data_IF_320272996173
#
_entry.id   IF_320272996173
#
_cell.length_a   1.000
_cell.length_b   1.000
_cell.length_c   1.000
_cell.angle_alpha   90.00
_cell.angle_beta   90.00
_cell.angle_gamma   90.00
#
_symmetry.space_group_name_H-M   'P 1'
#
loop_
_entity.id
_entity.type
_entity.pdbx_description
1 polymer ?
#
# COMPACT_ATOMS: atom_id res chain seq x y z
N UNK A 1 4.19 -55.18 -27.11
CA UNK A 1 2.53 -54.47 -27.20
C UNK A 1 1.80 -53.18 -26.12
N UNK A 2 1.74 -54.16 -24.46
CA UNK A 2 1.63 -53.44 -23.56
C UNK A 2 2.34 -52.59 -23.04
N UNK A 3 3.63 -52.18 -23.47
CA UNK A 3 4.65 -51.87 -23.04
C UNK A 3 4.22 -49.80 -23.54
N UNK A 4 4.08 -49.84 -25.18
CA UNK A 4 3.71 -48.86 -26.16
C UNK A 4 2.64 -48.21 -25.86
N UNK A 5 1.55 -49.16 -25.07
CA UNK A 5 0.09 -48.36 -25.03
C UNK A 5 0.28 -47.80 -23.41
N UNK A 6 0.95 -48.38 -22.86
CA UNK A 6 0.94 -47.36 -21.36
C UNK A 6 1.72 -46.47 -22.10
N UNK A 7 2.50 -46.13 -22.11
CA UNK A 7 3.94 -44.84 -22.23
C UNK A 7 2.75 -44.02 -23.00
N UNK A 8 1.87 -44.29 -23.88
CA UNK A 8 0.91 -43.17 -24.43
C UNK A 8 -0.41 -43.04 -23.63
N UNK A 9 -0.93 -43.58 -23.07
CA UNK A 9 -1.53 -43.19 -21.38
C UNK A 9 -1.08 -42.34 -20.96
N UNK A 10 0.27 -42.91 -20.43
CA UNK A 10 0.98 -42.02 -19.59
C UNK A 10 1.14 -40.33 -20.65
N UNK A 11 2.18 -40.42 -21.43
CA UNK A 11 1.86 -39.10 -22.34
C UNK A 11 0.61 -37.92 -22.56
N UNK A 12 -0.42 -39.03 -22.51
CA UNK A 12 -1.64 -38.21 -22.56
C UNK A 12 -2.36 -37.76 -21.80
N UNK A 13 -2.02 -38.19 -20.06
CA UNK A 13 -2.10 -37.86 -19.26
C UNK A 13 -1.50 -36.60 -18.57
N UNK A 14 0.30 -36.52 -18.59
CA UNK A 14 0.64 -35.67 -18.97
C UNK A 14 0.40 -34.24 -19.60
N UNK A 15 0.17 -34.65 -20.57
CA UNK A 15 -0.45 -33.55 -21.65
C UNK A 15 -1.94 -33.04 -21.14
N UNK A 16 -2.45 -33.71 -20.51
CA UNK A 16 -3.49 -32.96 -20.10
C UNK A 16 -3.34 -32.43 -18.60
N UNK A 17 -2.36 -32.77 -17.86
CA UNK A 17 -2.00 -31.44 -16.38
C UNK A 17 -1.07 -30.80 -16.83
N UNK A 18 -0.32 -30.67 -17.81
CA UNK A 18 0.30 -29.75 -18.24
C UNK A 18 -0.63 -28.38 -19.21
N UNK A 19 -2.09 -28.67 -19.80
CA UNK A 19 -2.49 -28.11 -20.42
C UNK A 19 -4.02 -27.31 -19.02
N UNK A 20 -4.19 -28.37 -17.97
CA UNK A 20 -4.96 -27.52 -16.83
C UNK A 20 -4.25 -26.71 -16.27
N UNK A 21 -2.90 -26.84 -16.01
CA UNK A 21 -2.03 -26.15 -15.15
C UNK A 21 -1.47 -24.73 -16.39
N UNK A 22 -1.52 -24.66 -17.55
CA UNK A 22 -1.42 -23.54 -18.43
C UNK A 22 -2.78 -22.37 -18.17
N UNK A 23 -4.25 -23.46 -18.46
CA UNK A 23 -5.00 -22.77 -18.02
C UNK A 23 -5.50 -21.36 -17.08
N UNK A 24 -4.96 -22.64 -16.18
CA UNK A 24 -5.25 -22.05 -14.40
C UNK A 24 -4.68 -21.01 -14.23
N UNK A 25 -3.55 -20.84 -14.78
CA UNK A 25 -1.83 -19.26 -14.85
C UNK A 25 -2.72 -18.48 -15.85
N UNK A 26 -3.31 -18.83 -16.98
CA UNK A 26 -4.16 -17.74 -17.93
C UNK A 26 -5.25 -17.42 -16.68
N UNK A 27 -6.19 -18.16 -16.21
CA UNK A 27 -7.44 -17.21 -15.78
C UNK A 27 -7.00 -16.26 -14.49
N UNK A 28 -5.78 -17.13 -13.38
CA UNK A 28 -5.11 -16.05 -12.46
C UNK A 28 -4.73 -15.19 -13.09
N UNK A 29 -4.01 -15.13 -14.36
CA UNK A 29 -3.22 -13.49 -15.34
C UNK A 29 -4.58 -12.39 -15.50
N UNK A 30 -5.47 -13.32 -16.09
CA UNK A 30 -6.67 -12.93 -16.23
C UNK A 30 -7.43 -12.05 -15.43
N UNK A 31 -7.63 -12.35 -14.31
CA UNK A 31 -8.25 -11.77 -12.57
C UNK A 31 -7.20 -10.85 -12.08
N UNK A 32 -5.77 -11.15 -12.55
CA UNK A 32 -4.68 -9.91 -11.81
C UNK A 32 -5.10 -8.44 -12.90
N UNK A 33 -4.87 -8.69 -13.84
CA UNK A 33 -5.77 -8.15 -15.07
C UNK A 33 -6.56 -6.94 -15.20
N UNK A 34 -7.81 -7.93 -14.93
CA UNK A 34 -9.10 -6.94 -14.73
C UNK A 34 -9.10 -6.15 -13.36
N UNK A 35 -8.42 -7.06 -12.27
CA UNK A 35 -8.35 -6.59 -10.99
C UNK A 35 -7.44 -5.29 -10.60
N UNK A 36 -6.71 -5.25 -11.68
CA UNK A 36 -5.80 -3.88 -11.97
C UNK A 36 -6.73 -2.47 -12.66
N UNK A 37 -7.18 -2.99 -14.12
CA UNK A 37 -7.76 -2.38 -14.41
C UNK A 37 -8.85 -1.90 -13.36
N UNK A 38 -9.54 -2.12 -12.86
CA UNK A 38 -10.79 -1.95 -12.08
C UNK A 38 -9.99 -1.26 -10.87
N UNK A 39 -9.41 -1.27 -10.17
CA UNK A 39 -8.20 -0.43 -9.43
C UNK A 39 -7.94 0.65 -10.02
N UNK A 40 -7.61 1.05 -11.22
CA UNK A 40 -7.38 2.37 -11.64
C UNK A 40 -8.61 3.14 -12.31
N UNK A 41 -9.53 2.56 -12.42
CA UNK A 41 -10.51 3.30 -12.60
C UNK A 41 -11.44 4.16 -11.13
N UNK A 42 -10.98 3.73 -10.12
CA UNK A 42 -11.31 4.07 -9.42
C UNK A 42 -10.49 5.64 -8.66
N UNK A 43 -11.07 6.80 -8.07
CA UNK A 43 -10.94 7.80 -7.79
C UNK A 43 -9.40 7.53 -6.81
N UNK A 44 -8.93 8.68 -7.02
CA UNK A 44 -6.98 9.18 -6.38
C UNK A 44 -7.18 8.79 -5.02
N UNK A 45 -8.06 8.97 -4.59
CA UNK A 45 -8.68 9.06 -2.54
C UNK A 45 -8.98 7.66 -2.33
N UNK A 46 -10.01 7.02 -3.08
CA UNK A 46 -10.00 5.11 -3.03
C UNK A 46 -8.58 4.46 -3.22
N UNK A 47 -8.24 4.83 -4.48
CA UNK A 47 -6.66 4.35 -3.71
C UNK A 47 -6.12 4.25 -3.42
N UNK A 48 -5.81 5.14 -2.96
CA UNK A 48 -4.90 5.72 -1.41
C UNK A 48 -5.58 5.29 -0.31
N UNK A 49 -6.99 5.39 -0.56
CA UNK A 49 -7.30 4.27 0.91
C UNK A 49 -7.40 2.81 0.95
N UNK A 50 -7.73 2.10 -0.43
CA UNK A 50 -7.32 0.49 -0.69
C UNK A 50 -5.66 0.02 -0.37
N UNK A 51 -4.92 1.47 -0.74
CA UNK A 51 -3.49 0.88 -0.75
C UNK A 51 -2.59 1.02 0.82
N UNK A 52 -3.37 2.09 1.26
CA UNK A 52 -2.90 2.78 2.70
C UNK A 52 -3.23 1.04 3.69
N UNK A 53 -4.95 0.89 3.79
CA UNK A 53 -5.62 0.20 4.36
C UNK A 53 -4.83 -1.40 4.33
N UNK A 54 -4.56 -1.80 3.17
CA UNK A 54 -3.71 -3.14 2.95
C UNK A 54 -2.35 -3.32 3.51
N UNK A 55 -1.43 -1.99 3.91
CA UNK A 55 -0.14 -2.26 4.13
C UNK A 55 -0.39 -2.37 5.48
N UNK A 56 -1.67 -1.34 5.85
CA UNK A 56 -1.45 -1.29 7.86
C UNK A 56 -2.00 -2.38 7.97
N UNK A 57 -2.73 -3.07 7.99
CA UNK A 57 -3.11 -4.36 8.11
C UNK A 57 -4.41 -3.86 9.47
N UNK A 58 -4.68 -4.96 9.91
CA UNK A 58 -5.89 -4.57 11.24
C UNK A 58 -4.97 -4.40 12.65
N UNK A 59 -5.36 -3.21 13.60
CA UNK A 59 -4.62 -2.91 14.80
C UNK A 59 -5.90 -3.13 15.83
N UNK A 60 -5.18 -4.45 17.24
CA UNK A 60 -6.11 -4.56 17.66
C UNK A 60 -5.46 -4.38 19.18
N UNK A 61 -6.05 -4.74 20.14
CA UNK A 61 -5.57 -4.18 21.30
C UNK A 61 -3.91 -4.00 21.54
N UNK A 62 -3.13 -5.42 21.18
CA UNK A 62 -2.01 -5.41 21.48
C UNK A 62 -1.08 -4.22 20.64
N UNK A 63 -1.76 -3.84 19.87
CA UNK A 63 -1.06 -2.20 19.15
C UNK A 63 -1.30 -1.03 19.64
N UNK A 64 -1.99 -1.00 21.16
CA UNK A 64 -1.91 0.38 21.59
C UNK A 64 -0.48 1.50 21.18
N UNK A 65 -0.86 2.67 21.21
CA UNK A 65 -2.01 3.12 21.10
C UNK A 65 -2.40 3.44 19.57
N UNK A 66 -2.58 2.06 18.94
CA UNK A 66 -2.92 2.38 17.36
C UNK A 66 -4.58 1.42 17.10
N UNK A 67 -5.39 2.03 16.53
CA UNK A 67 -6.53 1.48 16.19
C UNK A 67 -6.94 1.13 14.94
N UNK A 68 -7.74 0.63 14.65
CA UNK A 68 -8.74 0.44 13.15
C UNK A 68 -7.03 -0.44 11.92
N UNK A 69 -7.08 0.87 10.90
CA UNK A 69 -6.37 0.76 9.89
C UNK A 69 -5.05 1.64 10.42
N UNK A 70 -4.68 1.20 11.84
CA UNK A 70 -3.53 2.17 12.05
C UNK A 70 -3.70 3.84 12.07
N UNK A 71 -4.92 4.49 12.93
CA UNK A 71 -4.97 5.39 13.32
C UNK A 71 -4.34 5.57 14.51
N UNK A 72 -3.50 6.52 15.27
CA UNK A 72 -3.13 6.98 16.69
C UNK A 72 -4.12 7.43 17.08
N UNK A 73 -4.72 6.58 18.30
CA UNK A 73 -5.86 7.65 19.42
C UNK A 73 -4.64 8.78 19.76
N UNK A 74 -5.36 10.01 19.53
CA UNK A 74 -4.85 11.59 20.08
C UNK A 74 -5.61 11.50 21.48
N UNK A 75 -4.70 12.50 21.69
CA UNK A 75 -5.57 13.10 23.48
C UNK A 75 -6.95 13.55 23.18
N UNK A 76 -7.94 13.23 23.84
CA UNK A 76 -9.15 13.52 23.78
C UNK A 76 -10.30 12.89 22.99
N UNK A 77 -9.40 11.87 22.14
CA UNK A 77 -10.50 10.64 21.76
C UNK A 77 -10.97 9.46 22.45
N UNK A 78 -11.86 9.27 21.89
CA UNK A 78 -12.27 7.80 22.47
C UNK A 78 -12.18 6.55 21.76
N UNK A 79 -11.46 6.48 20.78
CA UNK A 79 -11.76 4.89 20.05
C UNK A 79 -10.92 3.89 20.88
N UNK A 80 -11.34 2.81 20.81
CA UNK A 80 -10.57 1.65 21.40
C UNK A 80 -11.10 0.53 20.44
N UNK A 81 -9.11 0.02 20.17
CA UNK A 81 -9.19 -1.03 19.44
C UNK A 81 -10.69 -2.44 19.60
N UNK A 82 -10.77 -2.40 20.97
CA UNK A 82 -12.11 -3.46 21.13
C UNK A 82 -13.23 -3.21 20.87
N UNK A 83 -13.79 -2.15 20.66
CA UNK A 83 -15.32 -1.78 20.24
C UNK A 83 -15.40 -1.18 18.73
N UNK A 84 -14.03 -1.12 18.00
CA UNK A 84 -14.29 -0.26 16.83
C UNK A 84 -14.35 -1.40 15.83
N UNK A 85 -15.66 -0.88 15.03
CA UNK A 85 -15.94 -1.84 13.70
C UNK A 85 -15.10 -1.31 12.29
N UNK A 86 -15.01 -2.22 11.26
CA UNK A 86 -14.16 -1.93 10.13
C UNK A 86 -15.22 -0.76 9.52
N UNK A 87 -16.70 -0.99 9.33
CA UNK A 87 -16.75 0.79 8.83
C UNK A 87 -16.38 1.85 9.75
N UNK A 88 -16.44 1.88 10.86
CA UNK A 88 -15.64 3.04 11.52
C UNK A 88 -14.07 3.38 11.27
N UNK A 89 -13.58 2.17 11.14
CA UNK A 89 -11.95 2.47 10.65
C UNK A 89 -11.93 3.00 9.33
N UNK A 90 -12.68 2.55 8.56
CA UNK A 90 -12.41 3.24 7.24
C UNK A 90 -13.12 4.41 6.74
N UNK A 91 -14.01 4.72 7.45
CA UNK A 91 -14.50 6.44 7.96
C UNK A 91 -13.28 7.02 8.84
N UNK A 92 -12.45 6.02 9.52
CA UNK A 92 -11.65 7.03 10.59
C UNK A 92 -10.43 7.15 9.38
N UNK A 93 -9.76 6.26 8.88
CA UNK A 93 -8.58 6.46 7.94
C UNK A 93 -8.94 7.01 6.66
N UNK A 94 -9.90 7.44 6.18
CA UNK A 94 -10.39 8.35 5.10
C UNK A 94 -10.22 10.01 5.20
N UNK A 95 -10.62 10.01 6.87
CA UNK A 95 -10.74 11.11 7.32
C UNK A 95 -9.09 11.29 7.74
N UNK A 96 -8.23 11.04 8.44
CA UNK A 96 -6.98 11.11 8.48
C UNK A 96 -6.38 11.26 7.24
N UNK A 97 -6.45 10.79 6.01
CA UNK A 97 -5.52 10.52 4.94
C UNK A 97 -6.45 12.05 4.23
N UNK A 98 -7.46 12.72 4.59
CA UNK A 98 -8.04 14.13 3.95
C UNK A 98 -7.31 15.17 4.81
N UNK A 99 -6.85 14.61 6.10
CA UNK A 99 -6.08 15.68 7.14
C UNK A 99 -4.75 15.68 6.69
N UNK A 100 -3.98 14.53 6.45
CA UNK A 100 -2.84 14.87 5.92
C UNK A 100 -2.48 15.62 4.68
N UNK A 101 -3.36 15.32 3.44
CA UNK A 101 -3.47 16.42 2.58
C UNK A 101 -3.73 17.79 2.29
N UNK A 102 -4.75 18.00 3.59
CA UNK A 102 -4.03 19.16 4.09
C UNK A 102 -3.44 19.82 4.61
N UNK A 103 -2.23 19.05 5.32
CA UNK A 103 -0.76 19.49 5.67
C UNK A 103 0.37 19.37 4.43
N UNK A 104 0.14 19.44 3.38
CA UNK A 104 0.71 19.19 2.00
C UNK A 104 -0.04 19.96 1.07
N UNK A 105 -1.18 20.81 1.25
CA UNK A 105 -1.56 21.32 -0.10
C UNK A 105 -1.08 21.97 -0.87
N UNK A 106 -0.07 22.48 -0.03
CA UNK A 106 0.52 23.91 -1.16
C UNK A 106 1.21 22.86 -2.22
N UNK A 107 1.29 21.36 -2.31
CA UNK A 107 2.25 20.37 -3.33
C UNK A 107 1.06 20.42 -4.31
N UNK A 108 -0.27 20.75 -3.96
CA UNK A 108 -1.50 20.39 -5.31
C UNK A 108 -1.55 19.11 -5.50
N UNK A 109 -1.68 18.74 -6.79
CA UNK A 109 -1.39 17.31 -7.01
C UNK A 109 -0.76 15.94 -6.34
N UNK A 110 0.75 16.87 -5.47
CA UNK A 110 1.42 15.99 -5.13
C UNK A 110 1.19 15.70 -3.67
N UNK A 111 -0.27 16.29 -3.00
CA UNK A 111 -0.90 16.19 -1.69
C UNK A 111 -1.10 14.81 -1.30
N UNK A 112 -1.47 14.12 -2.15
CA UNK A 112 -2.35 12.84 -1.92
C UNK A 112 -1.22 11.69 -1.81
N UNK A 113 -0.30 11.60 -2.69
CA UNK A 113 0.62 10.97 -2.42
C UNK A 113 1.59 11.41 -1.57
N UNK A 114 1.81 12.68 -0.92
CA UNK A 114 2.89 13.00 0.59
C UNK A 114 1.52 12.43 1.64
N UNK A 115 0.48 12.84 1.45
CA UNK A 115 -0.48 12.63 2.41
C UNK A 115 -0.19 11.25 3.04
N UNK A 116 -0.52 10.09 1.91
CA UNK A 116 -0.04 8.53 1.97
C UNK A 116 1.12 8.20 2.78
N UNK A 117 2.04 8.77 2.40
CA UNK A 117 3.55 8.45 2.91
C UNK A 117 3.39 8.67 4.07
N UNK A 118 3.54 10.36 4.43
CA UNK A 118 2.83 10.82 5.50
C UNK A 118 2.35 10.08 6.53
N UNK A 119 1.31 9.34 6.83
CA UNK A 119 0.30 8.42 6.93
C UNK A 119 1.42 7.19 7.48
N UNK A 120 2.09 6.91 7.14
CA UNK A 120 3.32 5.85 7.72
C UNK A 120 4.29 5.92 8.45
N UNK A 121 4.83 7.35 7.62
CA UNK A 121 6.31 7.89 8.53
C UNK A 121 6.15 9.07 9.27
N UNK A 122 4.84 9.61 9.38
CA UNK A 122 4.67 10.77 9.62
C UNK A 122 4.84 11.94 9.12
N UNK A 123 3.94 13.43 8.98
CA UNK A 123 4.28 14.53 8.21
C UNK A 123 5.90 15.41 8.52
N UNK A 124 6.48 14.96 9.91
CA UNK A 124 7.63 16.12 10.20
C UNK A 124 8.79 15.04 9.69
N UNK A 125 8.40 13.81 9.28
CA UNK A 125 9.77 13.53 8.88
C UNK A 125 10.01 13.71 7.44
N UNK A 126 8.90 14.15 6.78
CA UNK A 126 8.71 14.45 5.20
C UNK A 126 8.87 16.53 5.41
N UNK A 127 8.36 17.23 6.48
CA UNK A 127 8.28 18.44 6.14
C UNK A 127 9.37 18.88 7.67
N UNK A 128 10.51 18.11 7.75
CA UNK A 128 11.07 18.23 8.85
C UNK A 128 10.94 19.08 10.74
N UNK A 129 10.94 18.84 11.48
CA UNK A 129 10.33 19.44 12.71
C UNK A 129 11.48 19.63 13.49
N UNK A 130 12.27 20.83 14.57
CA UNK A 130 12.95 20.94 15.07
C UNK A 130 14.81 20.16 14.86
N UNK A 131 15.09 19.25 15.59
CA UNK A 131 16.33 18.57 14.99
C UNK A 131 16.14 18.09 13.15
N UNK A 132 15.02 17.71 13.12
CA UNK A 132 14.63 16.14 11.65
C UNK A 132 14.54 17.28 10.82
N UNK A 133 15.88 17.51 9.97
CA UNK A 133 15.94 18.34 8.96
C UNK A 133 14.90 17.93 7.21
N UNK A 134 14.15 18.62 7.11
CA UNK A 134 13.61 18.77 6.01
C UNK A 134 14.58 17.79 4.57
N UNK A 135 13.09 16.52 4.39
CA UNK A 135 13.52 16.06 3.40
C UNK A 135 13.97 16.50 1.92
N UNK A 136 14.76 15.47 1.22
CA UNK A 136 15.02 15.57 0.02
C UNK A 136 14.01 15.43 -1.02
N UNK A 137 12.86 14.65 -0.98
CA UNK A 137 11.53 14.89 -1.35
C UNK A 137 11.11 16.24 -1.22
N UNK A 138 10.98 16.32 0.07
CA UNK A 138 10.17 17.95 -0.12
C UNK A 138 11.02 19.06 -0.73
N UNK A 139 12.31 19.08 -0.64
CA UNK A 139 12.93 20.30 -0.88
C UNK A 139 13.12 20.40 -2.75
N UNK A 140 13.11 19.03 -3.51
CA UNK A 140 12.64 18.77 -5.20
C UNK A 140 11.35 19.28 -5.10
N UNK A 141 10.54 19.18 -4.70
CA UNK A 141 9.28 19.54 -5.51
C UNK A 141 8.97 21.31 -4.73
N UNK A 142 9.59 21.82 -3.71
CA UNK A 142 9.78 23.21 -3.63
C UNK A 142 10.22 23.62 -4.79
N UNK A 143 11.03 22.75 -5.36
CA UNK A 143 12.27 23.77 -6.13
C UNK A 143 11.67 23.57 -7.38
N UNK A 144 10.47 23.06 -7.62
CA UNK A 144 9.66 22.43 -9.02
C UNK A 144 10.17 21.54 -9.50
N UNK A 145 11.31 20.58 -8.54
CA UNK A 145 11.23 19.29 -9.47
C UNK A 145 10.74 18.00 -9.13
N UNK A 146 9.91 16.95 -10.07
CA UNK A 146 8.73 16.16 -9.82
C UNK A 146 9.37 15.02 -10.13
N UNK A 147 10.56 15.17 -10.34
CA UNK A 147 11.39 13.80 -10.72
C UNK A 147 11.83 12.91 -9.37
N UNK A 148 10.68 12.66 -8.51
CA UNK A 148 10.53 12.34 -6.83
C UNK A 148 10.12 10.76 -6.95
N UNK A 149 10.67 10.26 -7.81
CA UNK A 149 10.18 8.00 -7.24
C UNK A 149 11.70 7.96 -6.50
N UNK A 150 13.00 8.21 -6.71
CA UNK A 150 13.95 7.63 -6.16
C UNK A 150 14.19 8.48 -4.38
N UNK A 151 13.73 9.51 -5.03
CA UNK A 151 13.19 10.01 -3.00
C UNK A 151 11.90 9.61 -2.18
N UNK A 152 11.19 8.87 -3.02
CA UNK A 152 9.77 8.19 -2.37
C UNK A 152 10.26 6.81 -2.13
N UNK A 153 10.94 6.15 -2.57
CA UNK A 153 11.25 4.99 -2.85
C UNK A 153 12.03 4.84 -1.62
N UNK A 154 13.08 6.01 -1.28
CA UNK A 154 13.98 6.07 0.24
C UNK A 154 13.61 5.62 1.24
N UNK A 155 11.84 5.77 1.68
CA UNK A 155 11.55 6.10 2.58
C UNK A 155 11.11 4.25 2.97
N UNK A 156 12.34 3.82 2.55
CA UNK A 156 12.02 2.04 2.73
C UNK A 156 12.70 1.54 4.02
N UNK A 157 13.55 2.46 5.13
CA UNK A 157 13.93 1.80 5.80
C UNK A 157 13.75 1.46 6.96
N UNK A 158 14.08 0.60 7.58
CA UNK A 158 13.43 0.57 9.36
C UNK A 158 15.13 -0.06 9.77
N UNK A 159 15.54 0.97 10.93
CA UNK A 159 16.26 0.47 11.89
C UNK A 159 17.32 0.55 11.17
N UNK A 160 17.78 1.86 10.49
CA UNK A 160 18.72 2.03 9.57
C UNK A 160 18.72 1.35 8.35
N UNK A 161 18.07 -0.35 8.14
CA UNK A 161 18.38 -1.22 6.98
C UNK A 161 17.36 -0.97 5.81
N UNK A 162 17.52 -1.42 5.00
CA UNK A 162 16.35 -1.22 3.75
C UNK A 162 15.40 -2.78 4.27
N UNK A 163 13.99 -2.46 3.99
CA UNK A 163 13.30 -3.43 4.60
C UNK A 163 12.00 -3.31 3.12
N UNK A 164 12.11 -5.05 2.49
CA UNK A 164 11.52 -5.37 1.59
C UNK A 164 10.21 -4.83 1.29
N UNK A 165 9.09 -5.00 2.40
CA UNK A 165 8.08 -4.49 2.59
C UNK A 165 7.61 -3.34 2.29
N UNK A 166 8.52 -2.39 3.38
CA UNK A 166 8.47 -1.14 2.68
C UNK A 166 8.76 -0.38 1.79
N UNK A 167 10.00 -1.18 1.18
CA UNK A 167 10.37 -1.18 -0.43
C UNK A 167 8.77 -1.37 -1.49
N UNK A 168 7.79 -2.58 -1.19
CA UNK A 168 6.74 -3.08 -1.80
C UNK A 168 5.69 -1.92 -1.68
N UNK A 169 5.66 -1.36 -0.57
CA UNK A 169 4.59 -0.21 0.27
C UNK A 169 4.84 1.16 -0.99
N UNK A 170 5.76 1.25 -0.75
CA UNK A 170 6.76 2.58 -1.90
C UNK A 170 6.23 2.76 -3.17
N UNK A 171 6.58 1.53 -3.60
CA UNK A 171 6.61 1.09 -5.23
C UNK A 171 4.86 0.94 -5.10
N UNK A 172 3.97 1.11 -4.56
CA UNK A 172 2.30 0.57 -4.98
C UNK A 172 1.89 1.97 -4.52
N UNK A 173 2.09 2.73 -3.76
CA UNK A 173 1.98 3.95 -3.21
C UNK A 173 2.41 4.98 -4.59
N UNK A 174 3.44 4.77 -5.31
CA UNK A 174 3.67 6.03 -6.08
C UNK A 174 2.98 5.51 -7.33
#
# INVERSE_FOLDING_TARGET
QTSAKMMRVFMAILCSLMAVCSVSAQISRQEETDGQAAIYRLPLMERAFLCTRYFEGWHSEKHHPYVGWGHRVQSGESYSARTMTKRQADALLRKDLRKFCAIFRKFGRDSLLLATLAYNVGPYRLLGSGKIPKSTLIRKLEAGDRNIYREYIAFCNYKGKRHAMLLKRRKAEF
#
